data_IF_901473310186
#
_entry.id   IF_901473310186
#
_cell.length_a   1.000
_cell.length_b   1.000
_cell.length_c   1.000
_cell.angle_alpha   90.00
_cell.angle_beta   90.00
_cell.angle_gamma   90.00
#
_symmetry.space_group_name_H-M   'P 1'
#
loop_
_entity.id
_entity.type
_entity.pdbx_description
1 polymer ?
#
# COMPACT_ATOMS: atom_id res chain seq x y z
N UNK A 1 16.79 -13.13 -15.21
CA UNK A 1 17.73 -11.90 -16.19
C UNK A 1 16.45 -11.31 -17.23
N UNK A 2 15.89 -11.65 -18.23
CA UNK A 2 14.82 -10.67 -18.97
C UNK A 2 13.21 -10.64 -18.08
N UNK A 3 12.96 -11.82 -17.48
CA UNK A 3 11.79 -11.62 -16.94
C UNK A 3 11.74 -10.61 -15.97
N UNK A 4 12.62 -10.51 -15.01
CA UNK A 4 13.21 -9.75 -13.56
C UNK A 4 13.25 -8.06 -14.05
N UNK A 5 14.04 -8.11 -14.91
CA UNK A 5 13.64 -6.60 -15.61
C UNK A 5 12.60 -5.97 -16.12
N UNK A 6 11.41 -6.75 -16.85
CA UNK A 6 10.19 -6.65 -17.15
C UNK A 6 9.27 -6.04 -16.05
N UNK A 7 9.47 -7.03 -14.57
CA UNK A 7 8.63 -6.97 -13.55
C UNK A 7 8.92 -5.56 -12.73
N UNK A 8 10.52 -5.36 -12.93
CA UNK A 8 10.76 -3.86 -12.30
C UNK A 8 10.16 -2.79 -13.29
N UNK A 9 10.19 -2.87 -14.62
CA UNK A 9 9.41 -2.03 -15.49
C UNK A 9 8.27 -1.65 -15.44
N UNK A 10 7.47 -3.16 -15.17
CA UNK A 10 5.95 -3.26 -14.87
C UNK A 10 6.14 -2.28 -13.42
N UNK A 11 6.46 -2.32 -12.39
CA UNK A 11 6.53 -2.04 -11.05
C UNK A 11 6.68 -0.29 -10.95
N UNK A 12 7.90 0.13 -11.87
CA UNK A 12 7.58 1.53 -12.06
C UNK A 12 6.62 1.99 -12.75
N UNK A 13 6.36 1.93 -13.90
CA UNK A 13 4.80 2.01 -14.56
C UNK A 13 3.93 2.09 -13.43
N UNK A 14 3.39 1.02 -12.43
CA UNK A 14 2.70 0.91 -12.13
C UNK A 14 2.60 2.39 -11.36
N UNK A 15 3.43 2.57 -10.41
CA UNK A 15 4.37 3.63 -9.41
C UNK A 15 3.99 4.82 -10.06
N UNK A 16 4.53 5.24 -11.56
CA UNK A 16 4.18 6.65 -12.14
C UNK A 16 3.02 6.60 -12.50
N UNK A 17 2.12 5.82 -12.84
CA UNK A 17 0.31 6.03 -12.96
C UNK A 17 -0.56 6.25 -12.16
N UNK A 18 -0.13 5.70 -11.12
CA UNK A 18 -1.08 4.97 -10.00
C UNK A 18 -1.45 6.34 -9.45
N UNK A 19 -0.51 7.62 -9.13
CA UNK A 19 -1.21 9.04 -8.76
C UNK A 19 -1.91 9.84 -9.41
N UNK A 20 -1.94 9.51 -10.31
CA UNK A 20 -2.80 10.24 -11.90
C UNK A 20 -4.69 9.77 -11.60
N UNK A 21 -4.82 9.15 -10.74
CA UNK A 21 -6.02 8.35 -10.77
C UNK A 21 -7.09 8.55 -9.54
N UNK A 22 -6.90 8.79 -8.40
CA UNK A 22 -6.99 8.72 -7.15
C UNK A 22 -7.21 9.58 -6.45
N UNK A 23 -7.66 10.52 -7.18
CA UNK A 23 -8.55 12.05 -6.81
C UNK A 23 -9.93 11.58 -5.86
N UNK A 24 -10.17 12.07 -4.98
CA UNK A 24 -9.42 13.37 -3.91
C UNK A 24 -7.79 12.69 -2.84
N UNK A 25 -7.66 11.19 -3.02
CA UNK A 25 -6.39 11.10 -2.31
C UNK A 25 -5.24 11.49 -3.03
N UNK A 26 -4.47 12.15 -2.83
CA UNK A 26 -3.10 12.41 -3.08
C UNK A 26 -2.03 10.89 -2.87
N UNK A 27 -1.69 10.51 -4.24
CA UNK A 27 -0.65 9.73 -3.80
C UNK A 27 0.68 9.77 -4.02
N UNK A 28 1.58 9.68 -3.55
CA UNK A 28 3.06 9.19 -3.38
C UNK A 28 3.77 7.95 -3.48
N UNK A 29 4.16 8.08 -4.14
CA UNK A 29 5.52 6.57 -4.26
C UNK A 29 6.84 6.77 -3.77
N UNK A 30 7.46 6.00 -3.08
CA UNK A 30 8.67 5.93 -2.83
C UNK A 30 9.51 5.03 -3.07
N UNK A 31 10.54 4.74 -3.62
CA UNK A 31 11.56 3.34 -3.55
C UNK A 31 12.15 2.81 -2.66
N UNK A 32 11.61 1.71 -1.94
CA UNK A 32 11.51 1.17 -0.86
C UNK A 32 11.50 -1.04 -1.01
N UNK A 33 12.72 -1.53 -0.03
CA UNK A 33 12.53 -2.58 -0.04
C UNK A 33 12.57 -3.69 -1.41
N UNK A 34 13.35 -2.98 -2.06
CA UNK A 34 13.31 -3.17 -3.85
C UNK A 34 12.19 -3.06 -5.32
N UNK A 35 11.19 -2.34 -4.41
CA UNK A 35 9.78 -1.97 -4.83
C UNK A 35 9.81 -0.34 -4.53
N UNK A 36 8.15 0.04 -4.86
CA UNK A 36 8.14 1.07 -4.30
C UNK A 36 6.47 1.11 -3.42
N UNK A 37 6.76 1.96 -1.80
CA UNK A 37 6.05 2.34 -0.95
C UNK A 37 4.66 3.10 -1.47
N UNK A 38 3.88 2.69 -1.15
CA UNK A 38 2.42 3.86 -1.85
C UNK A 38 1.90 4.52 -0.36
N UNK A 39 2.40 5.78 -0.35
CA UNK A 39 1.75 6.82 0.79
C UNK A 39 0.45 7.56 -0.25
N UNK A 40 -0.37 7.04 0.86
CA UNK A 40 -1.66 8.01 0.41
C UNK A 40 -1.98 9.63 1.62
N UNK A 41 -2.56 10.34 1.25
CA UNK A 41 -2.90 11.55 2.27
C UNK A 41 -4.42 11.78 1.26
N UNK A 42 -5.18 11.90 2.58
CA UNK A 42 -6.99 11.65 1.88
C UNK A 42 -7.20 13.49 2.08
N UNK A 43 -7.43 14.15 1.15
CA UNK A 43 -7.68 15.58 0.75
C UNK A 43 -8.73 15.92 1.46
N UNK A 44 -9.51 15.17 1.57
CA UNK A 44 -11.49 15.51 2.09
C UNK A 44 -11.48 14.57 2.67
N UNK A 45 -10.93 14.45 4.13
CA UNK A 45 -11.62 13.94 5.29
C UNK A 45 -12.66 14.50 5.83
N UNK A 46 -13.93 14.47 5.61
CA UNK A 46 -14.87 14.90 6.28
C UNK A 46 -15.33 14.71 8.14
N UNK A 47 -14.57 13.98 8.39
CA UNK A 47 -14.47 12.97 10.20
C UNK A 47 -13.49 13.59 10.63
N UNK A 48 -13.01 14.61 11.43
CA UNK A 48 -12.45 15.73 12.52
C UNK A 48 -12.15 14.31 13.51
N UNK A 49 -13.00 13.69 13.75
CA UNK A 49 -13.19 12.76 14.58
C UNK A 49 -11.92 11.59 14.67
N UNK A 50 -11.62 10.64 13.48
CA UNK A 50 -11.44 9.19 13.08
C UNK A 50 -9.95 9.70 12.82
N UNK A 51 -9.32 10.89 12.52
CA UNK A 51 -8.15 11.02 12.31
C UNK A 51 -6.98 12.54 13.29
N UNK A 52 -6.41 11.86 13.89
CA UNK A 52 -5.28 12.32 14.49
C UNK A 52 -4.60 13.10 14.00
N UNK A 53 -4.33 13.35 12.79
CA UNK A 53 -3.53 14.34 11.84
C UNK A 53 -4.21 14.11 10.66
N UNK A 54 -5.27 14.55 9.99
CA UNK A 54 -5.58 14.49 8.34
C UNK A 54 -4.43 14.84 7.44
N UNK A 55 -3.34 15.40 7.60
CA UNK A 55 -2.23 15.85 6.91
C UNK A 55 -1.25 15.20 6.61
N UNK A 56 -1.08 13.83 7.28
CA UNK A 56 -0.19 13.09 7.29
C UNK A 56 -0.63 11.81 6.52
N UNK A 57 0.59 11.65 5.27
CA UNK A 57 0.66 10.83 4.47
C UNK A 57 0.79 9.35 5.04
N UNK A 58 0.53 8.24 4.90
CA UNK A 58 0.58 6.76 5.05
C UNK A 58 0.80 6.03 4.59
N UNK A 59 1.60 5.07 4.67
CA UNK A 59 1.79 3.69 3.70
C UNK A 59 0.88 2.96 3.64
N UNK A 60 0.50 2.98 3.05
CA UNK A 60 -0.87 2.35 2.26
C UNK A 60 -1.00 0.46 1.73
N UNK A 61 -0.10 0.61 0.68
CA UNK A 61 0.19 -0.50 0.40
C UNK A 61 2.03 -0.57 -0.08
N UNK A 62 2.46 -1.50 -1.13
CA UNK A 62 3.89 -1.90 -1.36
C UNK A 62 3.53 -2.20 -3.01
N UNK A 63 4.42 -1.59 -3.97
CA UNK A 63 4.27 -2.14 -5.59
C UNK A 63 5.85 -3.09 -5.45
N UNK A 64 5.55 -4.18 -6.07
CA UNK A 64 7.00 -4.85 -6.17
C UNK A 64 6.51 -5.52 -7.19
N UNK A 65 7.26 -6.18 -7.94
CA UNK A 65 7.12 -7.51 -9.21
C UNK A 65 5.69 -7.26 -9.92
N UNK A 66 5.53 -5.78 -10.39
CA UNK A 66 4.64 -5.32 -11.09
C UNK A 66 3.20 -5.64 -10.52
N UNK A 67 3.05 -6.16 -9.22
CA UNK A 67 1.55 -6.24 -8.50
C UNK A 67 1.77 -5.25 -7.33
N UNK A 68 0.29 -4.58 -6.54
CA UNK A 68 0.11 -3.99 -5.50
C UNK A 68 -0.04 -5.22 -4.51
N UNK A 69 0.16 -4.90 -3.33
CA UNK A 69 0.41 -5.04 -2.38
C UNK A 69 -0.46 -4.96 -1.45
N UNK A 70 -1.15 -4.75 -0.39
CA UNK A 70 -2.03 -4.72 0.51
C UNK A 70 -2.02 -5.13 1.77
N UNK A 71 -1.70 -5.07 3.16
CA UNK A 71 -1.42 -5.09 4.17
C UNK A 71 -2.45 -6.17 4.72
N UNK A 72 -2.37 -7.22 5.49
CA UNK A 72 -4.07 -7.64 6.14
C UNK A 72 -4.49 -6.65 6.88
N UNK A 73 -5.73 -5.98 7.07
CA UNK A 73 -6.42 -5.17 7.95
C UNK A 73 -7.59 -5.76 7.96
N UNK A 74 -8.52 -4.93 8.78
CA UNK A 74 -10.13 -5.29 9.15
C UNK A 74 -11.08 -5.77 7.80
N UNK A 75 -10.09 -4.99 6.79
CA UNK A 75 -10.78 -4.87 5.15
C UNK A 75 -10.61 -6.31 4.38
N UNK A 76 -10.08 -7.27 5.23
CA UNK A 76 -9.43 -8.68 4.51
C UNK A 76 -10.71 -9.96 3.41
N UNK A 77 -12.03 -9.29 4.12
CA UNK A 77 -12.92 -9.97 3.41
C UNK A 77 -13.25 -9.45 1.77
N UNK A 78 -13.12 -8.25 2.05
CA UNK A 78 -13.88 -7.21 0.88
C UNK A 78 -12.64 -7.18 0.00
N UNK A 79 -11.30 -7.29 0.80
CA UNK A 79 -9.46 -7.63 0.03
C UNK A 79 -9.80 -8.63 -0.97
N UNK A 80 -10.07 -9.65 -0.25
CA UNK A 80 -10.52 -11.30 -0.87
C UNK A 80 -11.30 -11.39 -1.83
N UNK A 81 -11.90 -10.96 -1.85
CA UNK A 81 -12.92 -10.68 -3.28
C UNK A 81 -12.19 -10.29 -4.83
N UNK A 82 -11.15 -9.25 -4.98
CA UNK A 82 -10.54 -8.52 -6.28
C UNK A 82 -8.64 -9.37 -5.63
N UNK A 83 -8.36 -9.90 -5.02
CA UNK A 83 -7.07 -10.10 -4.64
C UNK A 83 -6.48 -11.72 -3.76
N UNK A 84 -5.92 -12.15 -4.31
CA UNK A 84 -5.44 -13.32 -3.38
C UNK A 84 -4.20 -13.16 -2.68
N UNK A 85 -3.77 -13.92 -1.85
CA UNK A 85 -2.54 -13.98 -0.84
C UNK A 85 -1.36 -14.73 -1.14
N UNK A 86 -0.71 -13.65 -1.20
CA UNK A 86 0.65 -14.04 -2.02
C UNK A 86 1.68 -13.26 -1.54
N UNK A 87 2.91 -13.68 -1.18
CA UNK A 87 4.05 -13.24 -0.25
C UNK A 87 4.64 -11.74 -1.45
N UNK A 88 5.17 -10.65 -0.61
CA UNK A 88 5.68 -9.84 -1.62
C UNK A 88 7.06 -10.19 -1.79
N UNK A 89 7.78 -10.98 -1.84
CA UNK A 89 8.89 -11.61 -1.77
C UNK A 89 9.36 -13.09 -1.53
N UNK A 90 9.92 -13.68 -2.18
CA UNK A 90 10.43 -15.56 -1.67
C UNK A 90 10.86 -15.40 -0.10
N UNK A 91 10.16 -15.78 0.27
CA UNK A 91 10.03 -16.12 2.26
C UNK A 91 9.31 -15.05 2.79
N UNK A 92 9.03 -14.12 2.25
CA UNK A 92 8.43 -13.03 3.06
C UNK A 92 6.94 -13.43 3.30
N UNK A 93 6.03 -12.55 4.33
CA UNK A 93 4.83 -12.61 5.04
C UNK A 93 4.15 -12.33 3.53
N UNK A 94 2.76 -13.53 3.80
CA UNK A 94 1.95 -13.08 2.79
C UNK A 94 0.76 -11.91 3.00
N UNK A 95 0.99 -11.46 1.86
CA UNK A 95 0.12 -9.89 1.62
C UNK A 95 -1.15 -9.94 0.65
N UNK A 96 -1.98 -9.51 0.17
CA UNK A 96 -3.20 -9.54 -0.37
C UNK A 96 -2.66 -8.47 -1.78
N UNK A 97 -2.35 -9.54 -2.71
CA UNK A 97 -1.94 -9.39 -4.05
C UNK A 97 -2.89 -9.06 -4.95
N UNK A 98 -3.21 -7.61 -5.62
CA UNK A 98 -3.70 -7.48 -6.54
C UNK A 98 -2.80 -7.31 -7.78
N UNK A 99 -3.52 -7.95 -8.96
CA UNK A 99 -2.42 -8.23 -9.77
C UNK A 99 -2.49 -6.74 -11.04
N UNK A 100 -1.15 -6.58 -11.18
CA UNK A 100 -1.27 -4.71 -11.47
C UNK A 100 -1.25 -5.01 -13.18
N UNK A 101 -1.28 -5.89 -13.70
CA UNK A 101 -2.05 -6.30 -14.89
C UNK A 101 -3.75 -6.03 -15.71
N UNK A 102 -3.89 -6.33 -14.31
CA UNK A 102 -5.87 -6.37 -14.37
C UNK A 102 -6.23 -5.13 -13.30
N UNK A 103 -5.37 -4.78 -12.72
CA UNK A 103 -5.25 -3.51 -11.98
C UNK A 103 -5.46 -1.91 -13.05
N UNK A 104 -7.05 -1.87 -12.89
CA UNK A 104 -7.43 -0.40 -13.64
C UNK A 104 -7.28 0.58 -12.74
N UNK A 105 -6.06 2.06 -12.31
CA UNK A 105 -6.04 2.74 -11.69
C UNK A 105 -7.29 3.72 -11.41
N UNK A 106 -8.02 3.39 -12.46
CA UNK A 106 -9.48 4.74 -12.14
C UNK A 106 -10.68 3.83 -12.09
N UNK A 107 -10.18 2.41 -11.08
CA UNK A 107 -11.52 1.63 -10.31
C UNK A 107 -11.78 2.38 -9.39
N UNK A 108 -13.10 2.62 -8.93
CA UNK A 108 -13.39 3.41 -7.99
C UNK A 108 -13.33 2.67 -6.78
N UNK A 109 -13.44 1.13 -6.93
CA UNK A 109 -13.41 0.66 -5.87
C UNK A 109 -11.83 0.44 -5.25
N UNK A 110 -10.48 0.08 -5.86
CA UNK A 110 -9.66 0.18 -5.45
C UNK A 110 -9.85 1.65 -5.12
N UNK A 111 -9.82 2.88 -5.26
CA UNK A 111 -9.87 4.05 -4.58
C UNK A 111 -10.48 4.17 -3.56
N UNK A 112 -11.62 3.67 -3.15
CA UNK A 112 -12.27 3.49 -2.08
C UNK A 112 -11.48 2.93 -1.17
N UNK A 113 -11.34 1.33 -1.46
CA UNK A 113 -9.89 0.41 -0.66
C UNK A 113 -8.84 1.38 0.21
N UNK A 114 -8.07 1.97 -1.44
CA UNK A 114 -7.54 3.02 -1.06
C UNK A 114 -7.39 4.05 0.35
N UNK A 115 -8.57 4.92 0.67
CA UNK A 115 -9.16 5.36 2.00
C UNK A 115 -9.39 4.81 2.70
N UNK A 116 -9.91 3.65 3.21
CA UNK A 116 -10.76 3.03 3.81
C UNK A 116 -9.19 1.90 4.53
N UNK A 117 -8.00 1.45 3.75
CA UNK A 117 -7.06 1.53 4.02
C UNK A 117 -6.12 2.48 4.73
N UNK A 118 -6.30 3.67 3.98
CA UNK A 118 -5.83 5.15 5.17
C UNK A 118 -6.10 5.33 6.43
N UNK A 119 -7.54 4.95 6.67
CA UNK A 119 -8.24 5.12 7.94
C UNK A 119 -8.27 4.72 8.65
N UNK A 120 -7.56 3.65 8.37
CA UNK A 120 -7.29 2.48 9.57
C UNK A 120 -6.14 2.77 9.80
N UNK A 121 -6.24 3.42 11.25
CA UNK A 121 -4.93 4.11 12.03
C UNK A 121 -3.95 2.56 12.22
N UNK A 122 -2.77 2.77 12.01
CA UNK A 122 -1.71 2.11 12.55
C UNK A 122 -1.53 1.56 14.00
N UNK A 123 -2.19 0.54 14.86
CA UNK A 123 -1.57 0.09 15.50
C UNK A 123 -0.23 0.57 16.23
N UNK A 124 -0.20 1.54 16.92
CA UNK A 124 1.23 1.87 17.75
C UNK A 124 1.62 0.35 18.44
N UNK A 125 2.38 -0.41 17.94
CA UNK A 125 3.14 -1.80 18.47
C UNK A 125 3.97 -1.12 19.80
N UNK A 126 3.47 -1.37 20.87
CA UNK A 126 4.28 -1.04 22.02
C UNK A 126 5.93 -1.36 21.74
N UNK A 127 6.74 0.11 22.00
CA UNK A 127 8.05 0.06 21.54
C UNK A 127 8.85 -1.05 22.46
N UNK A 128 9.68 -1.96 22.26
CA UNK A 128 10.21 -2.66 22.58
C UNK A 128 11.24 -1.89 24.08
N UNK A 129 11.21 -2.09 25.38
CA UNK A 129 12.28 -1.31 26.25
C UNK A 129 13.90 -2.04 25.31
N UNK A 130 14.42 -0.73 24.97
CA UNK A 130 15.79 -1.11 24.41
C UNK A 130 16.46 -2.13 25.36
N UNK A 131 17.00 -2.73 25.42
CA UNK A 131 17.86 -3.45 26.05
C UNK A 131 19.21 -2.76 26.72
N UNK A 132 19.13 -1.99 27.46
CA UNK A 132 20.87 -1.41 27.86
C UNK A 132 22.22 -2.00 27.45
N UNK A 133 22.82 -1.66 26.74
CA UNK A 133 23.88 -2.47 25.44
C UNK A 133 24.73 -2.66 26.91
N UNK A 134 25.18 -4.23 26.98
CA UNK A 134 26.03 -4.76 27.98
C UNK A 134 27.21 -3.76 27.48
N UNK A 135 28.41 -2.56 28.24
CA UNK A 135 29.01 -2.54 28.83
C UNK A 135 30.43 -3.68 28.76
#
# INVERSE_FOLDING_TARGET
MAKDEALKTASRALAESLPEYLLPVEIRTRAMFGGYMVYATVLDAADEDFVSNPDKERGVAVINDGHLFLKKSVLDDRVGEIAELAPMYPGGANMWRIDGAHLDPASEVLRELIVDMWRIEPKKKPRKPRKPRKQ
#
